data_IF_783878017362
#
_entry.id   IF_783878017362
#
_cell.length_a   1.000
_cell.length_b   1.000
_cell.length_c   1.000
_cell.angle_alpha   90.00
_cell.angle_beta   90.00
_cell.angle_gamma   90.00
#
_symmetry.space_group_name_H-M   'P 1'
#
loop_
_entity.id
_entity.type
_entity.pdbx_description
1 polymer ?
#
# COMPACT_ATOMS: atom_id res chain seq x y z
N UNK A 1 -14.03 -17.13 14.36
CA UNK A 1 -13.67 -16.83 13.45
C UNK A 1 -11.84 -16.72 14.38
N UNK A 2 -11.27 -17.65 13.92
CA UNK A 2 -9.97 -17.80 14.05
C UNK A 2 -8.79 -17.10 14.37
N UNK A 3 -8.32 -16.04 15.74
CA UNK A 3 -7.17 -15.10 15.50
C UNK A 3 -5.75 -16.30 15.90
N UNK A 4 -4.64 -16.45 14.77
CA UNK A 4 -3.27 -16.79 14.86
C UNK A 4 -2.80 -15.86 15.50
N UNK A 5 -1.97 -16.17 16.47
CA UNK A 5 -1.02 -15.39 16.69
C UNK A 5 0.34 -15.43 16.32
N UNK A 6 0.98 -14.67 15.44
CA UNK A 6 2.10 -14.58 15.06
C UNK A 6 3.09 -13.56 15.28
N UNK A 7 4.44 -13.68 14.59
CA UNK A 7 5.38 -13.15 15.21
C UNK A 7 6.50 -12.08 13.34
N UNK A 8 5.91 -11.22 13.47
CA UNK A 8 6.60 -10.53 12.77
C UNK A 8 8.28 -10.01 12.81
N UNK A 9 8.93 -10.40 11.64
CA UNK A 9 10.42 -9.69 11.82
C UNK A 9 10.33 -8.39 10.84
N UNK A 10 10.66 -7.07 11.53
CA UNK A 10 10.75 -5.53 11.31
C UNK A 10 12.51 -5.10 11.97
N UNK A 11 12.82 -4.75 10.72
CA UNK A 11 14.58 -4.06 10.95
C UNK A 11 15.33 -4.89 12.09
N UNK A 12 15.51 -6.12 12.11
CA UNK A 12 15.83 -6.65 13.35
C UNK A 12 15.06 -7.08 14.55
N UNK A 13 13.70 -6.04 14.99
CA UNK A 13 13.15 -6.37 16.16
C UNK A 13 11.96 -6.99 15.49
N UNK A 14 11.39 -8.23 16.83
CA UNK A 14 10.25 -8.95 16.72
C UNK A 14 8.80 -8.35 17.26
N UNK A 15 8.21 -7.82 16.57
CA UNK A 15 6.65 -7.84 17.07
C UNK A 15 5.80 -8.93 17.02
N UNK A 16 5.12 -9.24 18.27
CA UNK A 16 4.02 -10.19 18.10
C UNK A 16 2.66 -9.59 18.21
N UNK A 17 2.22 -10.43 17.34
CA UNK A 17 0.45 -9.81 17.24
C UNK A 17 -0.61 -10.84 16.68
N UNK A 18 -1.66 -10.21 16.73
CA UNK A 18 -3.08 -11.60 16.55
C UNK A 18 -3.36 -10.67 15.35
N UNK A 19 -3.73 -11.92 14.21
CA UNK A 19 -4.20 -11.61 13.17
C UNK A 19 -4.90 -12.80 12.82
N UNK A 20 -6.08 -12.28 11.69
CA UNK A 20 -6.82 -13.26 11.02
C UNK A 20 -6.16 -14.18 10.27
N UNK A 21 -6.87 -15.44 9.97
CA UNK A 21 -6.24 -16.61 9.03
C UNK A 21 -6.00 -16.21 7.98
N UNK A 22 -7.54 -15.33 7.29
CA UNK A 22 -6.92 -14.70 6.03
C UNK A 22 -6.01 -13.32 5.91
N UNK A 23 -5.70 -13.19 6.80
CA UNK A 23 -5.06 -11.96 6.41
C UNK A 23 -3.32 -12.72 7.18
N UNK A 24 -3.00 -13.73 7.44
CA UNK A 24 -1.66 -13.55 8.20
C UNK A 24 -0.29 -13.69 7.14
N UNK A 25 -1.43 -14.62 5.50
CA UNK A 25 -0.58 -14.20 4.73
C UNK A 25 0.17 -12.97 3.87
N UNK A 26 -1.25 -11.90 3.59
CA UNK A 26 -1.06 -10.55 3.48
C UNK A 26 0.08 -10.08 4.71
N UNK A 27 -0.24 -10.42 5.76
CA UNK A 27 0.96 -9.43 6.73
C UNK A 27 1.97 -9.88 6.85
N UNK A 28 2.28 -11.20 6.65
CA UNK A 28 3.50 -11.86 6.26
C UNK A 28 4.65 -11.10 4.84
N UNK A 29 3.64 -10.99 4.23
CA UNK A 29 3.88 -10.17 2.39
C UNK A 29 4.50 -9.09 2.83
N UNK A 30 3.72 -8.46 3.51
CA UNK A 30 3.79 -7.14 4.23
C UNK A 30 5.42 -6.68 4.47
N UNK A 31 5.48 -7.42 5.74
CA UNK A 31 6.43 -7.80 6.59
C UNK A 31 7.85 -7.72 5.33
N UNK A 32 7.82 -8.70 4.55
CA UNK A 32 8.95 -9.17 3.95
C UNK A 32 9.16 -7.71 3.18
N UNK A 33 8.50 -6.88 2.19
CA UNK A 33 7.99 -6.09 1.51
C UNK A 33 8.97 -4.73 2.00
N UNK A 34 8.39 -4.50 3.49
CA UNK A 34 8.90 -3.08 4.08
C UNK A 34 10.65 -3.76 4.64
N UNK A 35 11.14 -4.97 4.76
CA UNK A 35 12.50 -4.98 5.55
C UNK A 35 12.94 -4.70 4.15
N UNK A 36 12.66 -5.16 2.85
CA UNK A 36 13.28 -4.95 1.38
C UNK A 36 13.43 -3.58 0.99
N UNK A 37 12.45 -2.75 1.60
CA UNK A 37 12.39 -1.60 1.02
C UNK A 37 13.56 -0.61 2.15
N UNK A 38 13.87 -1.20 3.38
CA UNK A 38 14.57 -0.69 4.37
C UNK A 38 16.45 -0.86 3.95
N UNK A 39 16.06 -2.18 3.61
CA UNK A 39 17.70 -2.55 3.20
C UNK A 39 18.17 -1.67 1.45
N UNK A 40 17.31 -1.16 0.98
CA UNK A 40 17.42 -0.57 -0.01
C UNK A 40 17.70 1.10 0.18
N UNK A 41 16.97 1.05 1.15
CA UNK A 41 17.72 2.72 1.49
C UNK A 41 18.81 2.93 2.44
N UNK A 42 18.94 1.51 3.06
CA UNK A 42 20.37 1.67 3.85
C UNK A 42 21.70 1.41 2.58
N UNK A 43 21.55 0.79 1.65
CA UNK A 43 22.44 0.76 0.69
C UNK A 43 22.46 1.87 -0.30
N UNK A 44 21.80 2.65 -0.84
CA UNK A 44 21.52 3.59 -1.21
C UNK A 44 21.99 5.22 -0.80
N UNK A 45 21.56 5.05 0.52
CA UNK A 45 21.57 6.58 0.97
C UNK A 45 22.71 6.65 2.30
N UNK A 46 22.97 4.82 2.65
CA UNK A 46 24.21 5.17 4.03
C UNK A 46 23.34 5.34 5.17
N UNK A 47 22.70 5.34 5.27
CA UNK A 47 21.44 5.65 6.49
C UNK A 47 21.50 4.54 7.04
N UNK A 48 22.42 4.26 8.88
CA UNK A 48 22.41 3.67 9.65
C UNK A 48 21.21 3.97 10.56
N UNK A 49 20.64 5.12 10.85
CA UNK A 49 20.02 4.95 11.52
C UNK A 49 18.27 4.25 11.44
N UNK A 50 18.13 3.62 12.11
CA UNK A 50 16.62 2.77 11.91
C UNK A 50 15.73 3.51 11.69
N UNK A 51 15.78 4.66 12.85
CA UNK A 51 14.57 5.63 12.83
C UNK A 51 14.27 6.38 11.52
N UNK A 52 15.38 6.69 11.02
CA UNK A 52 15.24 7.38 9.48
C UNK A 52 14.73 6.69 8.73
N UNK A 53 15.35 5.56 8.36
CA UNK A 53 15.50 4.47 7.54
C UNK A 53 13.78 4.52 7.39
N UNK A 54 13.11 4.06 8.52
CA UNK A 54 11.78 3.38 8.51
C UNK A 54 10.97 4.88 8.44
N UNK A 55 11.08 6.25 8.78
CA UNK A 55 10.79 7.33 8.65
C UNK A 55 10.85 7.30 6.77
N UNK A 56 11.93 6.86 6.46
CA UNK A 56 11.60 7.39 4.62
C UNK A 56 10.69 6.13 4.18
N UNK A 57 10.77 5.08 4.55
CA UNK A 57 9.70 4.19 3.81
C UNK A 57 8.60 4.92 4.12
N UNK A 58 8.52 4.80 5.73
CA UNK A 58 6.83 5.83 6.12
C UNK A 58 6.28 6.91 4.65
N UNK A 59 7.00 7.87 4.35
CA UNK A 59 7.14 9.09 3.49
C UNK A 59 6.85 8.38 2.34
N UNK A 60 7.73 7.53 1.74
CA UNK A 60 7.25 7.07 0.51
C UNK A 60 5.99 6.26 0.08
N UNK A 61 5.71 5.37 1.24
CA UNK A 61 4.66 4.91 1.04
C UNK A 61 3.46 5.99 1.29
N UNK A 62 2.96 6.75 2.28
CA UNK A 62 2.06 7.87 1.92
C UNK A 62 2.69 8.71 0.48
N UNK A 63 3.03 9.18 0.02
CA UNK A 63 3.89 9.67 -1.30
C UNK A 63 3.21 8.58 -2.08
N UNK A 64 3.37 7.30 -2.66
CA UNK A 64 2.46 6.76 -2.90
C UNK A 64 1.42 6.28 -3.07
N UNK A 65 0.81 6.11 -1.56
CA UNK A 65 -0.86 6.05 -1.63
C UNK A 65 -1.51 7.72 -1.96
N UNK A 66 -0.85 9.11 -1.79
CA UNK A 66 -1.69 9.63 -2.46
C UNK A 66 -1.07 10.48 -4.02
N UNK A 67 -0.25 9.61 -4.45
CA UNK A 67 -0.57 9.42 -6.14
C UNK A 67 -1.76 8.71 -6.40
N UNK A 68 -1.92 7.05 -5.58
CA UNK A 68 -2.92 6.19 -6.27
C UNK A 68 -4.20 7.06 -6.21
N UNK A 69 -4.29 7.78 -4.93
CA UNK A 69 -5.32 8.55 -4.63
C UNK A 69 -6.36 9.09 -6.18
N UNK A 70 -5.17 10.29 -6.42
CA UNK A 70 -5.49 11.03 -7.32
C UNK A 70 -5.35 10.35 -8.48
N UNK A 71 -4.30 9.27 -8.40
CA UNK A 71 -4.81 8.46 -9.96
C UNK A 71 -6.47 7.83 -10.12
N UNK A 72 -6.74 7.00 -8.71
CA UNK A 72 -8.30 7.10 -8.62
C UNK A 72 -9.46 7.78 -9.22
N UNK A 73 -9.19 8.96 -8.59
CA UNK A 73 -10.23 10.32 -8.57
C UNK A 73 -10.39 10.51 -10.24
N UNK A 74 -9.06 10.59 -10.89
CA UNK A 74 -8.82 10.30 -11.99
C UNK A 74 -9.83 9.64 -13.27
N UNK A 75 -9.42 8.48 -12.53
CA UNK A 75 -9.91 7.15 -13.52
C UNK A 75 -11.58 7.08 -12.98
N UNK A 76 -12.23 7.59 -11.92
CA UNK A 76 -13.41 7.99 -11.35
C UNK A 76 -13.99 8.96 -12.71
N UNK A 77 -13.76 9.77 -12.39
CA UNK A 77 -13.79 10.96 -13.15
C UNK A 77 -14.03 10.89 -15.04
N UNK A 78 -13.19 9.65 -15.41
CA UNK A 78 -13.14 9.35 -16.65
C UNK A 78 -14.47 8.69 -17.14
N UNK A 79 -14.72 7.96 -16.37
CA UNK A 79 -15.65 6.26 -16.51
C UNK A 79 -16.90 7.16 -16.52
N UNK A 80 -16.99 8.42 -15.54
CA UNK A 80 -18.73 9.18 -15.33
C UNK A 80 -18.73 9.98 -16.51
N UNK A 81 -17.39 10.29 -17.45
CA UNK A 81 -17.69 10.81 -18.44
C UNK A 81 -18.17 9.59 -19.88
N UNK A 82 -17.42 8.65 -19.52
CA UNK A 82 -17.98 7.82 -20.24
C UNK A 82 -19.29 7.50 -20.26
N UNK A 83 -19.77 7.26 -19.21
CA UNK A 83 -21.34 6.96 -18.91
C UNK A 83 -22.30 7.76 -19.36
N UNK A 84 -21.68 9.33 -19.07
CA UNK A 84 -22.62 10.33 -19.64
C UNK A 84 -22.91 10.51 -20.99
N UNK A 85 -21.50 10.26 -21.79
CA UNK A 85 -21.54 10.16 -23.25
C UNK A 85 -22.64 8.87 -23.64
N UNK A 86 -22.31 8.04 -23.07
CA UNK A 86 -23.44 6.66 -23.44
C UNK A 86 -24.72 6.63 -23.30
N UNK A 87 -25.24 7.62 -22.14
CA UNK A 87 -26.29 7.90 -21.98
C UNK A 87 -26.91 8.73 -22.75
N UNK A 88 -26.45 9.54 -23.29
CA UNK A 88 -26.47 10.98 -24.09
C UNK A 88 -26.72 10.47 -25.99
N UNK A 89 -25.82 9.09 -26.16
CA UNK A 89 -26.34 8.51 -27.30
C UNK A 89 -27.42 7.69 -27.12
N UNK A 90 -27.75 7.16 -26.16
CA UNK A 90 -28.76 6.16 -25.56
C UNK A 90 -30.74 7.34 -26.23
N UNK A 91 -30.41 8.33 -25.26
CA UNK A 91 -31.11 9.46 -25.25
C UNK A 91 -31.52 9.96 -26.75
N UNK A 92 -30.60 10.01 -27.35
CA UNK A 92 -30.56 10.10 -29.19
C UNK A 92 -31.30 9.30 -29.98
N UNK A 93 -31.49 8.05 -29.01
CA UNK A 93 -32.27 6.89 -30.12
C UNK A 93 -33.08 6.60 -29.76
N UNK A 94 -33.92 7.94 -29.71
CA UNK A 94 -35.05 7.73 -29.66
C UNK A 94 -36.10 8.42 -31.11
#
# INVERSE_FOLDING_TARGET
MSELSIKIRIAEREYPMRVKEEEEERIRAVGKILNERLRFYKDQFGIQDKQDLLAMVAFETMAEKIKLEEEHSSHVSQVDQQLDLLDDLLSTVK
#
